data_IF_169057859778
#
_entry.id   IF_169057859778
#
_cell.length_a   1.000
_cell.length_b   1.000
_cell.length_c   1.000
_cell.angle_alpha   90.00
_cell.angle_beta   90.00
_cell.angle_gamma   90.00
#
_symmetry.space_group_name_H-M   'P 1'
#
loop_
_entity.id
_entity.type
_entity.pdbx_description
1 polymer ?
#
# COMPACT_ATOMS: atom_id res chain seq x y z
N UNK A 1 34.33 23.57 4.93
CA UNK A 1 34.71 22.19 3.67
C UNK A 1 33.82 21.05 4.56
N UNK A 2 33.16 20.64 5.06
CA UNK A 2 32.11 19.69 5.55
C UNK A 2 30.89 18.90 4.41
N UNK A 3 30.49 20.00 4.09
CA UNK A 3 29.00 19.53 3.49
C UNK A 3 29.17 18.89 2.19
N UNK A 4 30.11 18.84 1.45
CA UNK A 4 30.25 17.60 0.50
C UNK A 4 30.20 16.25 0.30
N UNK A 5 30.70 15.86 2.21
CA UNK A 5 31.00 14.76 2.27
C UNK A 5 29.81 14.51 2.63
N UNK A 6 29.25 15.20 3.69
CA UNK A 6 27.98 14.12 3.78
C UNK A 6 26.62 14.77 2.76
N UNK A 7 26.64 15.78 1.98
CA UNK A 7 25.63 15.03 0.79
C UNK A 7 26.11 13.77 -0.34
N UNK A 8 28.16 13.89 -0.36
CA UNK A 8 28.04 12.41 -1.26
C UNK A 8 27.40 11.11 -0.35
N UNK A 9 27.40 11.17 1.21
CA UNK A 9 26.91 10.10 2.21
C UNK A 9 25.81 9.84 1.71
N UNK A 10 24.81 11.07 1.72
CA UNK A 10 23.59 11.02 1.36
C UNK A 10 22.36 10.26 -0.20
N UNK A 11 23.64 10.99 -0.70
CA UNK A 11 23.15 10.60 -2.17
C UNK A 11 23.27 8.54 -2.28
N UNK A 12 24.80 8.27 -1.58
CA UNK A 12 25.01 7.06 -1.20
C UNK A 12 23.90 6.15 -0.82
N UNK A 13 23.10 6.79 0.61
CA UNK A 13 22.40 6.15 1.37
C UNK A 13 20.67 6.21 0.80
N UNK A 14 20.30 7.57 0.00
CA UNK A 14 18.76 7.55 -1.37
C UNK A 14 19.25 6.51 -2.16
N UNK A 15 20.32 6.27 -3.13
CA UNK A 15 21.14 5.34 -3.96
C UNK A 15 20.56 3.76 -3.48
N UNK A 16 21.07 3.69 -2.41
CA UNK A 16 20.81 2.11 -1.77
C UNK A 16 19.84 2.28 -1.70
N UNK A 17 18.64 2.97 -0.84
CA UNK A 17 17.30 3.07 -0.42
C UNK A 17 16.62 2.64 -2.04
N UNK A 18 17.05 3.41 -2.80
CA UNK A 18 16.11 3.80 -4.23
C UNK A 18 16.13 2.45 -5.13
N UNK A 19 17.28 1.74 -4.98
CA UNK A 19 17.71 0.53 -5.16
C UNK A 19 17.53 -0.91 -3.99
N UNK A 20 17.08 -0.79 -3.46
CA UNK A 20 17.05 -1.52 -2.29
C UNK A 20 15.82 -2.67 -2.83
N UNK A 21 16.44 -4.24 -3.40
CA UNK A 21 15.41 -4.96 -2.93
C UNK A 21 15.64 -5.57 -2.06
N UNK A 22 14.54 -5.74 -0.74
CA UNK A 22 14.90 -6.69 0.01
C UNK A 22 14.99 -8.20 -0.46
N UNK A 23 15.61 -9.17 0.15
CA UNK A 23 16.08 -10.54 -0.17
C UNK A 23 14.54 -11.20 0.34
N UNK A 24 13.83 -11.41 -0.30
CA UNK A 24 12.28 -12.07 0.60
C UNK A 24 12.49 -13.32 0.52
N UNK A 25 12.33 -14.10 1.36
CA UNK A 25 12.29 -15.67 1.81
C UNK A 25 10.95 -16.18 1.10
N UNK A 26 11.32 -16.72 -0.04
CA UNK A 26 10.27 -17.15 -0.65
C UNK A 26 9.77 -18.29 -0.25
N UNK A 27 10.29 -19.33 0.66
CA UNK A 27 10.00 -20.48 1.13
C UNK A 27 9.30 -20.54 2.26
N UNK A 28 9.54 -19.60 3.35
CA UNK A 28 8.86 -18.82 4.46
C UNK A 28 7.56 -18.90 3.67
N UNK A 29 7.27 -17.67 2.95
CA UNK A 29 6.19 -17.57 2.22
C UNK A 29 5.32 -18.30 1.99
N UNK A 30 5.98 -19.25 0.74
CA UNK A 30 4.90 -20.43 0.59
C UNK A 30 4.36 -21.50 1.66
N UNK A 31 5.19 -21.92 2.71
CA UNK A 31 4.63 -22.58 3.94
C UNK A 31 3.52 -21.71 4.55
N UNK A 32 3.73 -20.42 4.97
CA UNK A 32 2.73 -19.71 5.69
C UNK A 32 0.99 -19.75 4.87
N UNK A 33 1.05 -19.74 3.38
CA UNK A 33 -0.06 -19.65 2.90
C UNK A 33 -0.55 -20.93 2.66
N UNK A 34 0.22 -21.98 2.56
CA UNK A 34 -0.01 -23.70 2.54
C UNK A 34 -0.87 -23.88 3.93
N UNK A 35 -0.38 -23.19 5.12
CA UNK A 35 -1.04 -23.47 6.27
C UNK A 35 -2.29 -22.84 6.67
N UNK A 36 -2.09 -21.24 5.65
CA UNK A 36 -3.65 -21.29 5.90
C UNK A 36 -4.76 -21.46 4.63
N UNK A 37 -4.14 -22.66 3.69
CA UNK A 37 -5.50 -23.26 2.71
C UNK A 37 -5.48 -24.25 3.71
N UNK A 38 -4.80 -24.41 4.58
CA UNK A 38 -4.98 -25.56 5.76
C UNK A 38 -6.30 -25.22 6.52
N UNK A 39 -5.91 -24.29 7.08
CA UNK A 39 -7.21 -23.46 7.84
C UNK A 39 -8.89 -23.83 7.37
N UNK A 40 -9.03 -23.03 5.98
CA UNK A 40 -9.94 -22.84 5.60
C UNK A 40 -10.65 -24.13 4.67
N UNK A 41 -9.42 -24.87 4.27
CA UNK A 41 -10.01 -26.80 4.33
C UNK A 41 -10.89 -27.30 5.64
N UNK A 42 -10.13 -26.83 6.71
CA UNK A 42 -11.00 -27.42 8.15
C UNK A 42 -12.39 -26.69 8.10
N UNK A 43 -12.13 -25.57 7.31
CA UNK A 43 -14.39 -25.00 7.58
C UNK A 43 -14.69 -25.71 6.33
N UNK A 44 -14.49 -26.49 5.65
CA UNK A 44 -15.37 -27.17 4.43
C UNK A 44 -16.74 -27.96 4.92
N UNK A 45 -17.40 -27.38 6.09
CA UNK A 45 -18.31 -27.45 6.09
C UNK A 45 -19.33 -27.75 4.89
N UNK A 46 -19.90 -28.74 4.13
CA UNK A 46 -20.99 -29.16 3.12
C UNK A 46 -21.68 -27.60 2.87
N UNK A 47 -21.08 -26.70 2.10
CA UNK A 47 -22.35 -25.71 1.69
C UNK A 47 -22.96 -26.17 0.33
N UNK A 48 -23.72 -25.67 0.10
CA UNK A 48 -24.65 -26.14 -1.49
C UNK A 48 -24.38 -24.77 -2.29
N UNK A 49 -24.19 -24.85 -3.18
CA UNK A 49 -24.25 -24.28 -4.45
C UNK A 49 -24.54 -22.69 -4.15
N UNK A 50 -24.03 -21.74 -3.66
CA UNK A 50 -24.07 -20.12 -3.18
C UNK A 50 -22.72 -19.80 -3.43
N UNK A 51 -21.95 -20.09 -4.67
CA UNK A 51 -20.43 -19.29 -4.87
C UNK A 51 -21.34 -17.85 -5.85
N UNK A 52 -22.41 -18.18 -6.52
CA UNK A 52 -22.79 -16.89 -7.65
C UNK A 52 -23.22 -15.76 -6.21
N UNK A 53 -24.02 -16.24 -5.37
CA UNK A 53 -24.61 -15.68 -4.92
C UNK A 53 -23.92 -14.82 -3.78
N UNK A 54 -22.84 -15.10 -3.35
CA UNK A 54 -21.64 -14.28 -2.03
C UNK A 54 -21.18 -13.20 -3.35
N UNK A 55 -20.37 -14.29 -4.27
CA UNK A 55 -19.86 -12.64 -5.41
C UNK A 55 -20.46 -11.74 -5.78
N UNK A 56 -21.98 -11.38 -5.79
CA UNK A 56 -23.36 -10.63 -6.43
C UNK A 56 -23.08 -10.02 -4.97
N UNK A 57 -23.20 -10.35 -3.94
CA UNK A 57 -23.54 -9.61 -2.73
C UNK A 57 -21.85 -8.88 -2.47
N UNK A 58 -20.47 -9.34 -2.78
CA UNK A 58 -19.53 -8.49 -3.08
C UNK A 58 -19.27 -7.57 -3.71
N UNK A 59 -20.00 -7.64 -5.11
CA UNK A 59 -19.79 -7.12 -6.20
C UNK A 59 -20.73 -6.16 -6.08
N UNK A 60 -21.80 -5.98 -5.65
CA UNK A 60 -22.86 -5.34 -4.81
C UNK A 60 -22.13 -4.07 -3.76
N UNK A 61 -22.21 -4.15 -2.68
CA UNK A 61 -20.83 -3.57 -1.61
C UNK A 61 -19.92 -2.66 -2.86
N UNK A 62 -19.35 -3.53 -4.02
CA UNK A 62 -17.60 -2.28 -4.04
C UNK A 62 -18.51 -1.68 -5.34
N UNK A 63 -19.81 -1.98 -6.09
CA UNK A 63 -20.56 -1.03 -7.24
C UNK A 63 -20.63 0.52 -6.76
N UNK A 64 -21.43 0.49 -5.21
CA UNK A 64 -21.50 1.64 -4.66
C UNK A 64 -20.42 2.99 -4.18
N UNK A 65 -19.17 2.36 -4.26
CA UNK A 65 -17.80 2.42 -4.23
C UNK A 65 -17.57 3.98 -5.83
N UNK A 66 -17.65 2.55 -6.51
CA UNK A 66 -17.44 3.37 -8.01
C UNK A 66 -18.42 4.35 -8.46
N UNK A 67 -19.93 4.47 -8.08
CA UNK A 67 -21.13 5.47 -8.30
C UNK A 67 -20.68 6.48 -7.49
N UNK A 68 -19.68 6.33 -6.30
CA UNK A 68 -19.33 7.73 -5.40
C UNK A 68 -19.12 9.09 -6.91
N UNK A 69 -19.65 9.96 -6.97
CA UNK A 69 -18.96 11.34 -7.81
C UNK A 69 -17.59 11.64 -6.67
N UNK A 70 -16.75 11.71 -7.74
CA UNK A 70 -15.25 12.31 -7.08
C UNK A 70 -16.27 13.29 -6.91
N UNK A 71 -16.04 13.58 -5.25
CA UNK A 71 -16.34 14.76 -4.47
C UNK A 71 -14.99 15.25 -5.11
N UNK A 72 -15.33 16.71 -5.85
CA UNK A 72 -14.03 17.34 -5.52
C UNK A 72 -13.30 17.67 -3.99
N UNK A 73 -12.37 17.17 -4.09
CA UNK A 73 -11.90 17.31 -3.11
C UNK A 73 -11.23 18.17 -2.88
N UNK A 74 -11.87 19.13 -1.42
CA UNK A 74 -12.12 20.81 -1.17
C UNK A 74 -10.58 21.34 -0.65
N UNK A 75 -9.59 20.02 -0.90
CA UNK A 75 -7.98 20.39 -0.40
C UNK A 75 -7.58 21.71 -1.46
N UNK A 76 -7.59 22.43 -0.57
CA UNK A 76 -6.62 24.14 -1.08
C UNK A 76 -5.93 23.70 -1.30
N UNK A 77 -5.34 24.46 -2.43
CA UNK A 77 -4.02 23.71 -3.05
C UNK A 77 -2.47 24.77 -2.46
N UNK A 78 -3.07 25.54 -1.65
CA UNK A 78 -1.93 25.51 -0.60
C UNK A 78 -1.79 24.78 0.33
N UNK A 79 -2.44 23.76 0.74
CA UNK A 79 -2.05 22.72 1.70
C UNK A 79 -1.18 21.73 0.78
N UNK A 80 -1.13 21.47 -0.40
CA UNK A 80 -0.38 20.88 -1.09
C UNK A 80 1.02 21.90 -1.45
N UNK A 81 1.29 22.64 -0.70
CA UNK A 81 2.50 22.96 -0.76
C UNK A 81 3.66 22.61 -0.28
N UNK A 82 4.80 22.61 -1.09
CA UNK A 82 5.65 21.21 -0.95
C UNK A 82 6.66 22.13 0.43
N UNK A 83 6.10 23.25 0.89
CA UNK A 83 6.81 23.50 2.06
C UNK A 83 6.32 23.16 3.34
N UNK A 84 5.18 22.16 3.35
CA UNK A 84 5.24 21.02 4.26
C UNK A 84 5.50 20.09 4.59
N UNK A 85 6.28 19.48 3.48
CA UNK A 85 6.96 18.39 3.34
C UNK A 85 8.50 18.51 3.08
N UNK A 86 8.92 19.84 2.47
CA UNK A 86 10.35 20.37 2.55
C UNK A 86 10.37 20.95 3.90
N UNK A 87 9.51 21.23 4.96
CA UNK A 87 10.55 21.96 6.16
C UNK A 87 10.82 23.43 5.67
N UNK A 88 10.46 23.58 4.42
CA UNK A 88 11.26 25.41 4.02
C UNK A 88 9.72 26.41 4.75
N UNK A 89 10.33 26.94 6.03
CA UNK A 89 9.55 27.56 6.66
C UNK A 89 9.93 29.02 5.48
N UNK A 90 8.50 29.17 4.73
CA UNK A 90 9.10 30.76 4.35
C UNK A 90 9.38 31.71 5.37
N UNK A 91 10.54 32.08 5.36
CA UNK A 91 11.50 33.18 5.96
C UNK A 91 10.65 34.58 5.92
N UNK A 92 10.05 34.91 6.66
CA UNK A 92 9.87 36.17 6.43
C UNK A 92 10.56 37.51 6.81
#
# INVERSE_FOLDING_TARGET
MGRGRQKAKQMKVARKLKYFSPDTDLHALQRELADEDSYTANDAVDEPEEDDAIDDDLYSKYADFAEMPAEDDDIDPKQLDESFWTGSSSTK
#
